data_IF_338977401284
#
_entry.id   IF_338977401284
#
_cell.length_a   1.000
_cell.length_b   1.000
_cell.length_c   1.000
_cell.angle_alpha   90.00
_cell.angle_beta   90.00
_cell.angle_gamma   90.00
#
_symmetry.space_group_name_H-M   'P 1'
#
loop_
_entity.id
_entity.type
_entity.pdbx_description
1 polymer ?
#
# COMPACT_ATOMS: atom_id res chain seq x y z
N UNK A 1 18.05 10.24 -8.73
CA UNK A 1 18.37 9.97 -10.36
C UNK A 1 19.36 11.06 -10.38
N UNK A 2 20.44 11.06 -11.35
CA UNK A 2 21.05 12.17 -12.14
C UNK A 2 20.06 12.38 -13.04
N UNK A 3 19.13 11.83 -13.61
CA UNK A 3 18.67 13.06 -14.56
C UNK A 3 17.13 12.27 -14.33
N UNK A 4 16.34 13.30 -13.65
CA UNK A 4 15.12 12.58 -13.25
C UNK A 4 13.74 12.82 -14.74
N UNK A 5 13.93 13.92 -15.25
CA UNK A 5 13.55 14.32 -16.55
C UNK A 5 13.49 12.97 -17.81
N UNK A 6 14.57 12.40 -18.27
CA UNK A 6 14.84 11.72 -18.62
C UNK A 6 14.23 10.28 -18.40
N UNK A 7 14.64 10.01 -17.39
CA UNK A 7 13.98 8.44 -16.60
C UNK A 7 12.44 8.97 -16.18
N UNK A 8 11.77 10.34 -16.48
CA UNK A 8 10.76 9.91 -16.58
C UNK A 8 10.08 9.72 -17.72
N UNK A 9 10.51 10.51 -18.94
CA UNK A 9 9.93 9.44 -20.14
C UNK A 9 10.38 8.79 -20.73
N UNK A 10 11.41 7.89 -20.38
CA UNK A 10 11.86 6.47 -20.71
C UNK A 10 10.78 5.38 -19.91
N UNK A 11 10.34 6.04 -18.37
CA UNK A 11 9.41 5.44 -18.41
C UNK A 11 7.70 5.18 -18.91
N UNK A 12 7.37 7.20 -18.97
CA UNK A 12 6.20 7.09 -19.82
C UNK A 12 6.49 6.58 -21.15
N UNK A 13 7.06 6.63 -22.16
CA UNK A 13 7.36 5.69 -23.58
C UNK A 13 7.20 4.09 -23.22
N UNK A 14 7.62 3.96 -22.21
CA UNK A 14 7.26 2.37 -21.86
C UNK A 14 5.65 1.63 -21.66
N UNK A 15 5.19 2.94 -20.61
CA UNK A 15 4.22 2.32 -20.16
C UNK A 15 3.12 2.54 -21.48
N UNK A 16 3.20 3.77 -22.45
CA UNK A 16 2.48 3.63 -23.37
C UNK A 16 2.27 2.80 -24.70
N UNK A 17 3.95 2.27 -24.96
CA UNK A 17 4.67 1.33 -25.59
C UNK A 17 3.64 -0.48 -24.84
N UNK A 18 3.59 -0.41 -23.58
CA UNK A 18 2.99 -1.72 -23.06
C UNK A 18 1.46 -2.02 -23.19
N UNK A 19 0.78 -0.58 -22.89
CA UNK A 19 -0.36 -0.94 -23.20
C UNK A 19 -1.19 -0.35 -24.67
N UNK A 20 -0.51 0.50 -25.50
CA UNK A 20 -0.94 0.07 -26.84
C UNK A 20 -2.17 -0.52 -27.24
N UNK A 21 -1.97 -1.60 -26.73
CA UNK A 21 -3.19 -3.19 -27.54
C UNK A 21 -4.25 -3.25 -26.75
N UNK A 22 -3.88 -2.44 -25.30
CA UNK A 22 -5.30 -3.18 -24.87
C UNK A 22 -6.45 -2.14 -24.94
N UNK A 23 -7.61 -3.02 -24.46
CA UNK A 23 -9.28 -1.50 -24.99
C UNK A 23 -8.85 -0.40 -24.69
N UNK A 24 -8.17 0.22 -23.34
CA UNK A 24 -7.86 1.26 -22.72
C UNK A 24 -7.01 2.30 -23.71
N UNK A 25 -5.89 1.35 -23.94
CA UNK A 25 -4.68 1.87 -25.12
C UNK A 25 -5.45 2.38 -26.32
N UNK A 26 -6.36 1.33 -26.74
CA UNK A 26 -6.76 1.50 -28.45
C UNK A 26 -7.90 2.63 -28.26
N UNK A 27 -8.87 2.67 -27.05
CA UNK A 27 -9.90 3.84 -26.85
C UNK A 27 -9.27 4.98 -27.14
N UNK A 28 -8.17 5.38 -26.22
CA UNK A 28 -6.84 6.49 -26.24
C UNK A 28 -5.81 6.67 -27.24
N UNK A 29 -6.39 5.66 -28.34
CA UNK A 29 -5.19 6.14 -29.13
C UNK A 29 -3.67 5.49 -28.98
N UNK A 30 -2.81 4.68 -28.30
CA UNK A 30 -1.60 5.31 -27.61
C UNK A 30 -0.74 5.03 -28.53
N UNK A 31 -0.90 4.53 -29.62
CA UNK A 31 0.36 4.49 -30.40
C UNK A 31 0.24 5.72 -31.60
N UNK A 32 -0.54 6.49 -31.48
CA UNK A 32 -0.30 8.02 -31.70
C UNK A 32 0.52 8.96 -30.93
N UNK A 33 0.61 8.30 -29.35
CA UNK A 33 1.01 9.33 -28.63
C UNK A 33 2.52 9.60 -28.68
N UNK A 34 3.06 10.30 -28.82
CA UNK A 34 4.89 10.48 -28.71
C UNK A 34 5.16 11.43 -27.48
N UNK A 35 4.33 12.58 -27.46
CA UNK A 35 4.99 13.10 -25.84
C UNK A 35 3.94 12.96 -24.68
N UNK A 36 4.04 14.09 -24.12
CA UNK A 36 2.95 14.23 -22.75
C UNK A 36 1.63 15.21 -23.36
N UNK A 37 2.06 16.09 -23.96
CA UNK A 37 1.16 16.92 -24.86
C UNK A 37 -0.11 16.00 -25.69
N UNK A 38 0.58 15.03 -26.35
CA UNK A 38 -0.46 14.32 -27.12
C UNK A 38 -1.11 13.41 -26.43
N UNK A 39 -0.67 12.62 -24.68
CA UNK A 39 -1.48 11.95 -24.22
C UNK A 39 -2.66 12.70 -23.33
N UNK A 40 -2.02 14.45 -23.08
CA UNK A 40 -3.49 14.77 -22.56
C UNK A 40 -4.64 15.07 -23.43
N UNK A 41 -4.13 15.39 -24.35
CA UNK A 41 -5.37 15.39 -25.72
C UNK A 41 -6.06 14.28 -25.99
N UNK A 42 -5.31 12.92 -25.52
CA UNK A 42 -6.02 11.98 -25.83
C UNK A 42 -6.99 11.18 -24.60
N UNK A 43 -5.98 11.00 -23.39
CA UNK A 43 -6.58 10.96 -22.10
C UNK A 43 -7.08 11.81 -21.23
N UNK A 44 -8.17 11.76 -21.65
CA UNK A 44 -8.90 12.99 -20.24
C UNK A 44 -8.79 12.60 -19.07
N UNK A 45 -8.48 13.24 -17.99
CA UNK A 45 -8.83 12.96 -16.72
C UNK A 45 -10.41 12.45 -16.02
N UNK A 46 -10.06 11.81 -15.97
CA UNK A 46 -11.34 10.44 -15.07
C UNK A 46 -11.03 10.54 -13.51
N UNK A 47 -11.88 10.05 -12.80
CA UNK A 47 -12.31 9.72 -11.41
C UNK A 47 -12.06 8.34 -11.25
N UNK A 48 -12.89 7.28 -10.68
CA UNK A 48 -13.03 6.11 -10.54
C UNK A 48 -14.30 5.89 -11.26
N UNK A 49 -15.58 6.88 -11.03
CA UNK A 49 -16.81 6.78 -12.13
C UNK A 49 -16.80 6.59 -13.43
N UNK A 50 -15.36 7.26 -13.83
CA UNK A 50 -15.24 7.24 -15.11
C UNK A 50 -14.41 6.00 -15.69
N UNK A 51 -13.77 5.72 -14.97
CA UNK A 51 -12.85 4.52 -15.38
C UNK A 51 -13.72 2.87 -15.00
N UNK A 52 -14.40 2.73 -14.32
CA UNK A 52 -15.34 2.06 -13.65
C UNK A 52 -16.02 0.42 -15.16
N UNK A 53 -16.17 1.34 -16.11
CA UNK A 53 -16.59 0.62 -17.31
C UNK A 53 -15.14 -0.35 -17.82
N UNK A 54 -14.22 -0.10 -17.73
CA UNK A 54 -12.89 -0.76 -18.13
C UNK A 54 -13.03 -1.63 -16.66
N UNK A 55 -12.35 -1.41 -15.45
CA UNK A 55 -12.43 -1.85 -14.37
C UNK A 55 -13.35 -3.13 -13.94
N UNK A 56 -15.02 -2.76 -14.29
CA UNK A 56 -15.85 -3.75 -14.51
C UNK A 56 -15.18 -5.00 -15.16
N UNK A 57 -15.07 -4.23 -16.43
CA UNK A 57 -14.42 -6.05 -17.63
C UNK A 57 -13.26 -6.40 -17.22
N UNK A 58 -12.35 -5.16 -16.59
CA UNK A 58 -11.20 -6.27 -15.62
C UNK A 58 -12.20 -7.48 -14.30
N UNK A 59 -12.61 -7.13 -13.70
CA UNK A 59 -12.93 -7.94 -12.09
C UNK A 59 -13.98 -8.79 -13.03
N UNK A 60 -14.87 -8.58 -14.22
CA UNK A 60 -15.28 -10.00 -14.87
C UNK A 60 -14.17 -10.75 -15.51
N UNK A 61 -12.94 -10.80 -15.02
CA UNK A 61 -12.13 -11.65 -15.59
C UNK A 61 -11.59 -11.44 -17.08
N UNK A 62 -12.04 -10.18 -17.67
CA UNK A 62 -11.80 -10.00 -18.96
C UNK A 62 -9.75 -9.40 -18.73
N UNK A 63 -9.51 -10.10 -20.30
CA UNK A 63 -7.70 -9.61 -20.02
C UNK A 63 -7.42 -8.12 -20.78
N UNK A 64 -6.19 -8.02 -20.93
CA UNK A 64 -6.12 -6.64 -21.75
C UNK A 64 -7.31 -5.35 -21.64
N UNK A 65 -7.47 -5.26 -20.64
CA UNK A 65 -8.65 -4.31 -20.21
C UNK A 65 -7.49 -2.57 -20.19
N UNK A 66 -6.86 -2.62 -18.86
CA UNK A 66 -6.26 -1.31 -18.19
C UNK A 66 -5.01 -1.31 -18.81
N UNK A 67 -4.55 -2.87 -18.85
CA UNK A 67 -3.04 -3.66 -18.74
C UNK A 67 -2.83 -4.94 -19.37
N UNK A 68 -1.60 -5.30 -20.10
CA UNK A 68 -1.59 -6.74 -20.77
C UNK A 68 -1.82 -7.70 -19.68
N UNK A 69 -2.59 -8.94 -20.04
CA UNK A 69 -3.27 -10.08 -19.09
C UNK A 69 -4.00 -9.41 -18.41
N UNK A 70 -4.33 -9.96 -17.07
CA UNK A 70 -5.16 -10.59 -15.98
C UNK A 70 -4.06 -9.59 -15.06
N UNK A 71 -4.68 -8.56 -14.28
CA UNK A 71 -4.35 -8.43 -12.66
C UNK A 71 -4.07 -9.86 -11.88
N UNK A 72 -2.81 -9.52 -10.90
CA UNK A 72 -2.39 -10.19 -10.13
C UNK A 72 -2.74 -10.45 -8.94
N UNK A 73 -3.41 -8.86 -8.71
CA UNK A 73 -4.17 -8.66 -7.67
C UNK A 73 -5.47 -7.81 -7.59
N UNK A 74 -6.66 -7.57 -6.74
CA UNK A 74 -7.21 -6.88 -6.96
C UNK A 74 -7.42 -6.24 -5.48
N UNK A 75 -6.76 -4.92 -5.47
CA UNK A 75 -7.10 -4.24 -3.90
C UNK A 75 -8.27 -3.27 -3.90
N UNK A 76 -8.93 -3.94 -2.49
CA UNK A 76 -10.20 -3.52 -2.51
C UNK A 76 -10.01 -1.95 -1.59
N UNK A 77 -10.44 -0.86 -2.03
CA UNK A 77 -10.83 0.25 -0.71
C UNK A 77 -12.00 0.51 -0.21
N UNK A 78 -11.84 0.77 1.24
CA UNK A 78 -13.34 1.39 1.92
C UNK A 78 -13.91 2.55 0.88
N UNK A 79 -14.90 2.34 0.03
CA UNK A 79 -16.45 2.99 -0.38
C UNK A 79 -16.89 3.17 0.42
N UNK A 80 -16.80 4.90 0.88
CA UNK A 80 -17.87 5.35 1.71
C UNK A 80 -19.14 5.87 1.29
N UNK A 81 -19.15 5.88 -0.04
CA UNK A 81 -20.23 6.88 -0.85
C UNK A 81 -20.31 6.02 -2.10
N UNK A 82 -20.09 4.89 -2.83
CA UNK A 82 -19.88 4.68 -4.03
C UNK A 82 -19.90 2.77 -3.97
N UNK A 83 -19.68 1.94 -2.52
CA UNK A 83 -19.51 0.80 -2.60
C UNK A 83 -17.73 0.43 -2.81
N UNK A 84 -17.74 -0.74 -2.92
CA UNK A 84 -16.36 -1.29 -3.26
C UNK A 84 -15.42 -0.84 -3.82
N UNK A 85 -14.47 -0.32 -4.20
CA UNK A 85 -13.47 -0.08 -5.42
C UNK A 85 -12.60 -1.30 -5.81
N UNK A 86 -12.42 -1.40 -6.72
CA UNK A 86 -11.26 -2.60 -7.16
C UNK A 86 -10.53 -1.70 -8.08
N UNK A 87 -9.20 -2.00 -7.24
CA UNK A 87 -7.88 -1.19 -7.62
C UNK A 87 -6.81 -2.25 -8.36
N UNK A 88 -6.58 -2.73 -9.98
CA UNK A 88 -5.86 -4.01 -10.30
C UNK A 88 -4.68 -3.81 -10.08
N UNK A 89 -3.85 -4.51 -9.58
CA UNK A 89 -2.64 -4.90 -9.46
C UNK A 89 -2.02 -5.90 -10.30
N UNK A 90 -0.93 -5.05 -11.23
CA UNK A 90 -0.42 -5.86 -12.26
C UNK A 90 0.80 -6.61 -11.81
N UNK A 91 1.42 -8.02 -12.42
CA UNK A 91 2.11 -8.32 -11.63
C UNK A 91 3.72 -7.36 -11.88
N UNK A 92 4.00 -6.92 -13.19
CA UNK A 92 4.86 -5.41 -13.09
C UNK A 92 4.73 -4.10 -12.04
N UNK A 93 3.41 -4.39 -11.43
CA UNK A 93 3.33 -3.24 -10.69
C UNK A 93 3.90 -3.63 -9.18
N UNK A 94 4.17 -4.80 -8.78
CA UNK A 94 3.94 -4.88 -7.52
C UNK A 94 5.73 -4.83 -6.74
N UNK A 95 7.02 -4.96 -8.03
CA UNK A 95 8.19 -4.48 -7.59
C UNK A 95 7.80 -3.06 -6.99
N UNK A 96 7.50 -2.36 -8.18
CA UNK A 96 7.45 -0.77 -7.25
C UNK A 96 6.84 -0.67 -5.98
N UNK A 97 5.71 -1.17 -6.03
CA UNK A 97 5.35 -0.64 -4.70
C UNK A 97 5.87 -0.92 -3.01
N UNK A 98 6.85 -2.04 -3.76
CA UNK A 98 7.81 -2.48 -2.91
C UNK A 98 9.30 -1.30 -2.49
N UNK A 99 9.26 -1.22 -3.40
CA UNK A 99 10.90 -0.49 -3.87
C UNK A 99 10.66 1.44 -3.26
N UNK A 100 9.50 1.73 -3.62
CA UNK A 100 8.98 3.08 -3.26
C UNK A 100 8.72 3.12 -1.77
N UNK A 101 8.62 1.59 -1.00
CA UNK A 101 8.33 1.93 0.28
C UNK A 101 9.78 1.53 1.28
N UNK A 102 10.85 1.27 0.49
CA UNK A 102 12.46 0.90 0.66
C UNK A 102 13.20 2.11 0.29
N UNK A 103 12.62 2.66 -0.47
CA UNK A 103 13.35 4.17 -0.96
C UNK A 103 12.58 5.08 0.11
N UNK A 104 11.59 5.18 0.38
CA UNK A 104 10.98 6.32 1.28
C UNK A 104 11.62 5.71 2.97
N UNK A 105 12.11 4.89 3.20
CA UNK A 105 12.73 4.55 4.21
C UNK A 105 14.66 4.76 4.32
N UNK A 106 15.19 4.62 2.97
CA UNK A 106 16.40 5.29 2.98
C UNK A 106 16.43 6.25 2.45
N UNK A 107 15.65 7.19 2.18
CA UNK A 107 15.91 8.76 2.18
C UNK A 107 15.45 9.13 3.83
N UNK A 108 14.79 8.58 4.74
CA UNK A 108 14.87 8.67 5.73
C UNK A 108 16.35 8.77 6.29
N UNK A 109 16.72 7.84 6.23
CA UNK A 109 18.29 7.17 6.70
C UNK A 109 18.94 8.33 6.65
N UNK A 110 19.29 8.33 4.67
CA UNK A 110 19.80 9.29 4.10
C UNK A 110 19.85 10.80 4.78
N UNK A 111 18.78 11.24 4.84
CA UNK A 111 18.37 12.78 5.49
C UNK A 111 18.82 12.48 7.02
N UNK A 112 18.33 11.78 7.75
CA UNK A 112 17.88 11.86 9.54
C UNK A 112 19.84 11.10 9.91
N UNK A 113 20.49 10.55 9.10
CA UNK A 113 21.22 9.54 9.42
C UNK A 113 20.71 8.64 10.91
N UNK A 114 19.31 8.66 11.29
CA UNK A 114 19.09 7.32 12.21
C UNK A 114 18.72 5.88 11.25
N UNK A 115 19.36 5.03 12.10
CA UNK A 115 19.39 3.56 11.32
C UNK A 115 19.03 2.70 12.88
N UNK A 116 18.50 3.32 13.86
CA UNK A 116 18.65 2.73 14.99
C UNK A 116 17.19 1.83 14.71
N UNK A 117 15.96 2.28 14.34
CA UNK A 117 14.79 1.73 14.25
C UNK A 117 14.82 0.31 13.63
N UNK A 118 15.89 0.35 12.89
CA UNK A 118 15.84 -1.33 12.43
C UNK A 118 16.73 -2.16 13.22
N UNK A 119 17.06 -1.72 14.47
CA UNK A 119 17.79 -2.92 15.38
C UNK A 119 16.73 -3.27 16.79
N UNK A 120 15.79 -3.07 16.45
CA UNK A 120 14.47 -3.32 17.04
C UNK A 120 13.27 -4.08 16.67
N UNK A 121 12.28 -3.85 17.26
CA UNK A 121 11.06 -4.07 16.27
C UNK A 121 10.15 -3.24 16.14
N UNK A 122 9.79 -3.79 14.75
CA UNK A 122 8.57 -2.77 13.92
C UNK A 122 7.41 -2.98 14.09
N UNK A 123 6.24 -2.72 14.35
CA UNK A 123 4.61 -2.76 14.17
C UNK A 123 4.33 -2.03 12.50
N UNK A 124 3.69 -2.61 11.94
CA UNK A 124 2.75 -2.74 10.73
C UNK A 124 1.42 -2.66 11.21
N UNK A 125 0.89 -1.38 12.06
CA UNK A 125 -1.36 -1.68 11.82
C UNK A 125 -1.50 -2.19 10.80
N UNK A 126 -1.97 -2.54 10.05
CA UNK A 126 -2.73 -3.83 8.51
C UNK A 126 -3.90 -3.85 8.76
N UNK A 127 -4.71 -4.23 7.58
CA UNK A 127 -5.61 -4.83 7.72
C UNK A 127 -4.86 -6.24 7.36
N UNK A 128 -6.14 -7.15 7.24
CA UNK A 128 -5.98 -8.30 7.06
C UNK A 128 -4.96 -9.15 6.10
N UNK A 129 -3.85 -9.98 6.24
CA UNK A 129 -3.62 -10.16 4.90
C UNK A 129 -4.22 -11.74 4.26
N UNK A 130 -5.33 -12.30 5.18
CA UNK A 130 -5.68 -13.02 4.00
C UNK A 130 -6.51 -12.45 3.08
N UNK A 131 -6.48 -13.87 2.08
CA UNK A 131 -7.11 -12.71 0.78
C UNK A 131 -7.94 -13.69 -0.01
N UNK A 132 -9.10 -12.93 -0.44
CA UNK A 132 -10.47 -13.39 -1.15
C UNK A 132 -10.15 -13.81 -2.64
N UNK A 133 -11.10 -14.11 -3.37
CA UNK A 133 -11.46 -14.32 -4.56
C UNK A 133 -12.36 -13.85 -5.40
N UNK A 134 -11.90 -13.00 -6.20
CA UNK A 134 -13.07 -12.26 -7.21
C UNK A 134 -12.73 -12.37 -8.44
N UNK A 135 -13.39 -13.35 -9.12
CA UNK A 135 -13.24 -14.18 -10.45
C UNK A 135 -12.11 -14.74 -10.44
N UNK A 136 -11.55 -15.64 -9.63
CA UNK A 136 -10.49 -16.45 -9.66
C UNK A 136 -8.98 -15.65 -9.16
N UNK A 137 -8.70 -14.36 -9.24
CA UNK A 137 -7.91 -13.22 -8.63
C UNK A 137 -7.99 -12.79 -7.58
N UNK A 138 -6.86 -12.96 -6.73
CA UNK A 138 -6.95 -12.18 -5.16
C UNK A 138 -7.00 -11.04 -5.12
N UNK A 139 -7.83 -10.71 -4.17
CA UNK A 139 -8.17 -9.68 -3.27
C UNK A 139 -8.08 -9.61 -2.10
N UNK A 140 -7.87 -8.30 -1.63
CA UNK A 140 -7.73 -7.93 -0.24
C UNK A 140 -7.63 -6.18 0.21
N UNK A 141 -7.15 -6.07 0.85
CA UNK A 141 -6.33 -4.53 1.02
C UNK A 141 -5.10 -3.90 0.42
N UNK A 142 -4.63 -3.01 -0.05
CA UNK A 142 -3.47 -3.62 -0.66
C UNK A 142 -2.12 -3.84 0.53
N UNK A 143 -2.28 -3.05 1.67
CA UNK A 143 -1.48 -3.70 2.88
C UNK A 143 -1.23 -5.08 3.38
N UNK A 144 -2.29 -5.55 3.20
CA UNK A 144 -2.50 -7.25 3.17
C UNK A 144 -2.07 -8.06 1.82
N UNK A 145 -2.16 -7.36 0.77
CA UNK A 145 -1.27 -7.93 -0.45
C UNK A 145 -0.10 -7.79 -0.02
N UNK A 146 0.52 -6.90 0.64
CA UNK A 146 2.22 -6.46 0.26
C UNK A 146 2.80 -7.35 1.77
N UNK A 147 1.77 -7.54 2.68
CA UNK A 147 2.36 -8.37 3.63
C UNK A 147 3.42 -9.69 2.83
N UNK A 148 2.77 -9.80 1.96
CA UNK A 148 2.81 -11.12 1.35
C UNK A 148 4.61 -11.32 1.02
N UNK A 149 5.27 -9.81 0.52
CA UNK A 149 6.02 -9.76 -0.15
C UNK A 149 7.28 -9.15 0.79
N UNK A 150 7.52 -9.63 2.06
CA UNK A 150 8.39 -9.03 3.01
C UNK A 150 9.09 -9.59 2.91
N UNK A 151 10.18 -9.36 2.54
CA UNK A 151 11.35 -10.56 2.49
C UNK A 151 11.70 -10.69 3.96
N UNK A 152 12.01 -12.36 3.82
CA UNK A 152 12.71 -12.96 4.90
C UNK A 152 13.17 -12.32 6.15
N UNK A 153 14.46 -11.85 5.93
CA UNK A 153 15.08 -10.87 7.07
C UNK A 153 14.42 -10.15 7.21
N UNK A 154 13.51 -9.67 7.15
CA UNK A 154 12.60 -8.34 7.55
C UNK A 154 11.64 -8.71 8.94
N UNK A 155 10.87 -10.54 8.38
CA UNK A 155 10.45 -10.93 9.16
C UNK A 155 10.66 -10.99 10.74
N UNK A 156 12.03 -11.44 11.08
CA UNK A 156 12.35 -11.29 12.51
C UNK A 156 12.16 -10.37 12.86
N UNK A 157 12.24 -9.09 12.86
CA UNK A 157 11.53 -7.77 13.51
C UNK A 157 10.00 -6.96 13.65
N UNK A 158 9.37 -8.27 12.74
CA UNK A 158 7.87 -7.64 12.47
C UNK A 158 6.88 -8.09 13.02
N UNK A 159 6.18 -6.93 13.55
CA UNK A 159 5.18 -7.21 14.32
C UNK A 159 4.01 -6.82 14.05
N UNK A 160 2.74 -7.09 14.44
CA UNK A 160 2.29 -8.35 14.99
C UNK A 160 3.21 -9.89 14.38
N UNK A 161 2.35 -10.95 14.82
CA UNK A 161 2.28 -12.16 14.53
C UNK A 161 1.24 -12.52 13.36
N UNK A 162 2.36 -13.28 12.22
CA UNK A 162 0.86 -13.59 11.38
C UNK A 162 -0.42 -13.94 11.71
N UNK A 163 -0.12 -14.62 12.76
CA UNK A 163 -1.55 -15.28 13.38
C UNK A 163 -2.64 -14.09 14.20
N UNK A 164 -1.54 -12.93 14.65
CA UNK A 164 -2.26 -11.98 14.79
C UNK A 164 -3.13 -11.06 13.59
N UNK A 165 -2.20 -10.73 12.54
CA UNK A 165 -2.52 -10.17 11.47
C UNK A 165 -3.63 -10.42 10.58
N UNK A 166 -3.80 -12.20 11.16
CA UNK A 166 -5.40 -12.60 10.32
C UNK A 166 -6.31 -12.08 11.40
N UNK A 167 -6.36 -11.60 12.09
CA UNK A 167 -7.54 -11.18 12.97
C UNK A 167 -8.69 -10.43 12.07
N UNK A 168 -9.61 -10.52 11.78
CA UNK A 168 -10.39 -9.93 11.24
C UNK A 168 -10.68 -8.49 12.22
N UNK A 169 -11.50 -8.74 13.19
CA UNK A 169 -12.12 -8.22 14.25
C UNK A 169 -11.16 -7.22 14.67
N UNK A 170 -11.08 -5.81 14.72
CA UNK A 170 -9.98 -4.57 14.78
C UNK A 170 -9.84 -5.09 15.81
N UNK A 171 -10.63 -4.06 16.88
CA UNK A 171 -11.01 -4.38 18.52
C UNK A 171 -9.83 -5.52 19.04
N UNK A 172 -10.06 -7.06 18.64
CA UNK A 172 -9.61 -8.23 19.18
C UNK A 172 -8.03 -8.22 18.55
N UNK A 173 -7.61 -7.50 17.21
CA UNK A 173 -6.68 -7.46 16.94
C UNK A 173 -5.61 -6.54 17.10
N UNK A 174 -6.30 -5.31 18.07
CA UNK A 174 -5.34 -4.32 18.70
C UNK A 174 -5.15 -5.05 20.32
N UNK A 175 -6.11 -5.54 20.51
CA UNK A 175 -5.90 -6.58 22.04
C UNK A 175 -4.44 -6.93 21.53
N UNK A 176 -4.86 -8.12 20.92
CA UNK A 176 -3.84 -9.24 20.57
C UNK A 176 -2.49 -8.75 20.09
N UNK A 177 -2.23 -7.51 19.32
CA UNK A 177 -1.47 -6.49 19.47
C UNK A 177 -0.68 -5.88 20.30
N UNK A 178 -1.35 -5.60 21.41
CA UNK A 178 -0.77 -5.21 22.82
C UNK A 178 -0.24 -6.23 24.01
N UNK A 179 -1.00 -7.36 23.36
CA UNK A 179 -0.34 -8.57 24.36
C UNK A 179 1.27 -9.06 23.59
N UNK A 180 1.45 -9.29 22.57
CA UNK A 180 2.59 -9.38 21.67
C UNK A 180 3.69 -7.88 21.69
N UNK A 181 2.92 -6.87 21.87
CA UNK A 181 4.41 -6.18 21.84
C UNK A 181 4.69 -5.38 23.13
N UNK A 182 3.73 -5.53 24.25
CA UNK A 182 3.86 -4.81 25.04
C UNK A 182 5.24 -4.60 26.02
N UNK A 183 6.01 -5.27 25.83
CA UNK A 183 7.47 -6.04 26.49
C UNK A 183 8.38 -5.95 25.12
N UNK A 184 8.11 -5.54 24.38
CA UNK A 184 9.38 -5.39 22.98
C UNK A 184 9.80 -4.50 23.00
N UNK A 185 11.19 -4.05 22.62
CA UNK A 185 11.91 -3.08 21.81
C UNK A 185 11.53 -2.42 20.88
N UNK A 186 9.98 -1.26 21.11
CA UNK A 186 9.64 -1.59 19.61
C UNK A 186 10.02 0.02 19.40
N UNK A 187 10.61 0.17 17.83
CA UNK A 187 11.38 1.24 17.35
C UNK A 187 10.77 2.35 16.39
N UNK A 188 9.83 1.02 15.42
CA UNK A 188 9.37 2.25 14.24
C UNK A 188 7.52 1.65 14.25
N UNK A 189 6.59 2.42 14.36
CA UNK A 189 5.63 2.21 13.98
C UNK A 189 4.60 2.47 12.80
N UNK A 190 4.32 1.31 11.40
CA UNK A 190 3.67 2.02 10.38
C UNK A 190 1.97 1.80 10.71
N UNK A 191 1.62 2.80 10.05
CA UNK A 191 -0.20 2.17 10.26
C UNK A 191 -1.00 3.90 10.49
N UNK A 192 -2.73 3.58 10.11
CA UNK A 192 -2.82 5.25 9.98
C UNK A 192 -3.17 5.73 11.46
N UNK A 193 -3.32 6.96 11.29
CA UNK A 193 -3.07 7.38 13.05
C UNK A 193 -3.82 7.51 13.99
N UNK A 194 -5.73 6.94 13.13
CA UNK A 194 -6.58 6.51 14.48
C UNK A 194 -5.99 5.16 14.63
N UNK A 195 -5.58 4.25 14.36
CA UNK A 195 -5.71 2.72 14.35
C UNK A 195 -3.91 2.86 15.32
N UNK A 196 -3.40 3.49 14.92
CA UNK A 196 -2.15 4.20 16.09
C UNK A 196 -2.52 4.73 17.63
N UNK A 197 -3.24 5.70 17.08
CA UNK A 197 -3.81 6.40 18.49
C UNK A 197 -5.04 5.16 19.51
N UNK A 198 -5.73 4.31 18.66
CA UNK A 198 -6.14 3.18 19.49
C UNK A 198 -5.22 2.42 20.41
N UNK A 199 -4.28 1.64 19.56
CA UNK A 199 -3.14 1.04 19.70
C UNK A 199 -2.70 1.56 20.92
N UNK A 200 -2.24 2.87 20.90
CA UNK A 200 -1.57 3.23 22.03
C UNK A 200 -2.11 3.82 23.60
N UNK A 201 -3.51 4.01 23.14
CA UNK A 201 -4.48 4.21 24.64
C UNK A 201 -4.68 2.76 25.15
N UNK A 202 -4.87 1.70 24.64
CA UNK A 202 -5.06 0.23 25.13
C UNK A 202 -3.41 -0.03 25.55
N UNK A 203 -2.33 0.28 24.89
CA UNK A 203 -1.30 0.03 25.05
C UNK A 203 -1.08 0.68 26.95
N UNK A 204 -1.57 1.54 26.78
CA UNK A 204 -1.08 2.39 28.01
C UNK A 204 -2.08 2.15 29.28
N UNK A 205 -3.15 1.91 29.28
CA UNK A 205 -3.75 1.16 29.90
C UNK A 205 -3.68 0.22 30.41
N UNK A 206 -3.16 -0.66 29.41
CA UNK A 206 -2.67 -2.41 30.27
C UNK A 206 -1.50 -2.32 31.18
N UNK A 207 -0.40 -0.80 30.48
CA UNK A 207 0.95 -1.09 31.05
C UNK A 207 0.76 0.08 32.22
N UNK A 208 -0.14 0.64 32.42
CA UNK A 208 -0.44 2.19 32.91
C UNK A 208 0.76 2.87 33.66
N UNK A 209 1.49 2.96 32.25
CA UNK A 209 2.61 3.72 31.90
C UNK A 209 2.58 4.86 30.41
N UNK A 210 2.98 6.12 30.28
CA UNK A 210 2.86 6.56 29.00
C UNK A 210 3.97 5.74 27.62
N UNK A 211 3.50 6.09 26.47
CA UNK A 211 4.33 5.22 25.42
C UNK A 211 5.79 5.49 25.68
N UNK A 212 6.46 6.63 25.84
CA UNK A 212 7.87 6.98 26.23
C UNK A 212 8.58 5.90 27.23
N UNK A 213 8.02 5.11 27.62
CA UNK A 213 8.50 4.94 29.05
C UNK A 213 8.06 3.08 28.92
N UNK A 214 7.03 3.09 27.77
CA UNK A 214 6.74 1.58 27.62
C UNK A 214 7.95 1.15 26.35
N UNK A 215 8.25 2.30 25.33
CA UNK A 215 8.57 1.86 24.17
C UNK A 215 9.94 3.39 24.06
N UNK A 216 10.46 3.38 25.10
CA UNK A 216 12.07 4.35 25.20
C UNK A 216 12.89 4.68 23.94
N UNK A 217 13.08 3.55 23.30
CA UNK A 217 13.85 3.58 21.88
C UNK A 217 12.72 3.60 20.33
N UNK A 218 11.80 4.21 20.86
CA UNK A 218 10.68 4.77 19.63
C UNK A 218 11.12 5.66 18.82
N UNK A 219 11.58 5.80 17.69
CA UNK A 219 11.77 6.72 16.72
C UNK A 219 11.54 7.33 15.78
N UNK A 220 10.59 6.05 15.19
CA UNK A 220 10.16 6.65 13.66
C UNK A 220 8.62 5.92 13.57
N UNK A 221 7.95 6.69 13.23
CA UNK A 221 6.33 6.81 12.61
C UNK A 221 6.51 7.12 11.37
N UNK A 222 5.45 6.27 10.60
CA UNK A 222 4.88 5.95 9.12
C UNK A 222 4.00 5.90 8.59
N UNK A 223 3.71 6.63 8.56
CA UNK A 223 2.10 7.29 8.12
C UNK A 223 1.46 7.32 6.54
N UNK A 224 0.63 7.46 5.85
CA UNK A 224 0.35 7.87 4.60
C UNK A 224 -0.53 9.20 5.14
N UNK A 225 -1.00 10.22 4.39
CA UNK A 225 -1.25 11.37 4.50
C UNK A 225 -2.95 10.79 4.22
N UNK A 226 -3.96 10.55 5.10
CA UNK A 226 -5.12 10.43 4.85
C UNK A 226 -5.69 12.04 5.27
N UNK A 227 -6.80 12.08 4.23
CA UNK A 227 -7.19 13.54 4.58
C UNK A 227 -7.60 14.04 5.69
N UNK A 228 -6.68 15.41 6.36
CA UNK A 228 -6.75 15.33 7.48
C UNK A 228 -7.63 16.23 7.91
N UNK A 229 -8.33 16.46 7.55
CA UNK A 229 -9.85 17.43 7.28
C UNK A 229 -10.92 16.94 7.88
N UNK A 230 -11.32 15.69 6.90
CA UNK A 230 -12.43 14.91 6.85
C UNK A 230 -12.69 13.66 7.61
N UNK A 231 -11.67 13.19 8.19
CA UNK A 231 -11.71 11.88 8.58
C UNK A 231 -12.17 12.09 10.56
N UNK A 232 -12.72 13.08 11.10
CA UNK A 232 -13.53 13.03 12.18
C UNK A 232 -14.88 13.16 12.01
#
# INVERSE_FOLDING_TARGET
AQNPIATQEKVFRMLLQKAKNTAFGQDHQFSQINNYEDFRKHVPIRDYEGLRPYVDKVVAGQADILWPGKPRYFSKTSGTTSGVKYIPISKESMPTHIKSAQNALLHYIHHSGNVSFVRGKMIFLQGSPILSKTNGIDTGRLSGIVAHYIPSYLQKNRMPSWQTNCIDDWEQKVDAIVEETHNQDMRLISGIPPWVKMYFERLSAKSKKPIKDIFPNFTLFVYCLLYTSDAA
#
